data_IF_740457171243
#
_entry.id   IF_740457171243
#
_cell.length_a   1.000
_cell.length_b   1.000
_cell.length_c   1.000
_cell.angle_alpha   90.00
_cell.angle_beta   90.00
_cell.angle_gamma   90.00
#
_symmetry.space_group_name_H-M   'P 1'
#
loop_
_entity.id
_entity.type
_entity.pdbx_description
1 polymer ?
#
# COMPACT_ATOMS: atom_id res chain seq x y z
N UNK A 1 10.29 15.90 18.46
CA UNK A 1 9.73 14.81 18.80
C UNK A 1 8.34 14.94 19.51
N UNK A 2 7.16 14.32 18.98
CA UNK A 2 5.99 14.47 19.30
C UNK A 2 5.57 14.57 20.86
N UNK A 3 4.79 14.72 21.30
CA UNK A 3 4.79 14.49 22.66
C UNK A 3 4.24 12.72 22.86
N UNK A 4 3.35 12.66 21.60
CA UNK A 4 2.67 11.47 21.47
C UNK A 4 3.44 9.94 21.16
N UNK A 5 4.80 10.46 20.99
CA UNK A 5 5.71 9.56 20.60
C UNK A 5 6.42 8.99 22.11
N UNK A 6 7.04 9.50 22.79
CA UNK A 6 7.58 9.14 24.21
C UNK A 6 6.52 9.01 24.99
N UNK A 7 4.35 8.73 24.95
CA UNK A 7 3.67 8.19 25.86
C UNK A 7 3.87 7.02 25.31
N UNK A 8 3.64 6.60 23.49
CA UNK A 8 3.83 5.41 23.20
C UNK A 8 4.48 4.33 23.46
N UNK A 9 6.35 4.75 23.65
CA UNK A 9 7.64 4.35 24.33
C UNK A 9 7.74 3.92 25.32
N UNK A 10 6.95 4.83 26.46
CA UNK A 10 6.49 4.24 28.19
C UNK A 10 4.81 3.44 27.63
N UNK A 11 3.80 3.64 27.38
CA UNK A 11 3.08 2.41 26.69
C UNK A 11 3.81 1.05 26.13
N UNK A 12 4.52 1.13 25.55
CA UNK A 12 5.08 -0.40 25.25
C UNK A 12 6.34 -0.87 26.00
N UNK A 13 7.26 -0.24 26.87
CA UNK A 13 7.42 -0.49 28.19
C UNK A 13 6.53 -1.46 29.38
N UNK A 14 5.70 -0.52 29.47
CA UNK A 14 4.64 -0.90 30.96
C UNK A 14 4.02 -2.24 30.39
N UNK A 15 3.61 -2.68 28.72
CA UNK A 15 2.61 -3.71 28.09
C UNK A 15 3.86 -4.81 28.53
N UNK A 16 5.59 -4.94 27.32
CA UNK A 16 6.57 -5.59 27.58
C UNK A 16 6.96 -5.84 29.09
N UNK A 17 6.72 -5.28 29.81
CA UNK A 17 6.53 -5.36 31.46
C UNK A 17 5.61 -6.33 32.26
N UNK A 18 4.67 -6.20 31.43
CA UNK A 18 3.80 -6.85 32.33
C UNK A 18 3.20 -8.27 31.28
N UNK A 19 4.26 -8.61 30.44
CA UNK A 19 3.98 -9.95 29.36
C UNK A 19 5.11 -10.10 30.57
N UNK A 20 6.02 -10.07 30.24
CA UNK A 20 7.18 -10.46 31.01
C UNK A 20 7.30 -10.77 32.43
N UNK A 21 6.41 -10.23 33.53
CA UNK A 21 6.56 -10.60 34.35
C UNK A 21 5.34 -11.55 34.76
N UNK A 22 4.64 -12.11 33.50
CA UNK A 22 3.94 -13.13 33.31
C UNK A 22 4.33 -14.95 33.27
N UNK A 23 6.03 -14.81 32.37
CA UNK A 23 6.50 -15.64 31.85
C UNK A 23 7.29 -16.23 32.88
N UNK A 24 7.18 -17.49 33.09
CA UNK A 24 7.93 -18.41 33.90
C UNK A 24 9.35 -18.77 33.46
N UNK A 25 9.22 -18.91 32.05
CA UNK A 25 10.33 -19.01 31.20
C UNK A 25 11.70 -18.01 30.86
N UNK A 26 12.62 -18.09 31.35
CA UNK A 26 13.39 -17.47 31.96
C UNK A 26 14.32 -17.21 30.31
N UNK A 27 14.05 -18.29 29.19
CA UNK A 27 14.67 -17.99 28.34
C UNK A 27 14.01 -17.04 27.20
N UNK A 28 12.56 -17.13 27.41
CA UNK A 28 11.41 -15.92 26.31
C UNK A 28 11.42 -14.78 27.09
N UNK A 29 12.03 -14.93 28.76
CA UNK A 29 11.39 -13.87 29.40
C UNK A 29 12.89 -12.36 29.03
N UNK A 30 14.15 -13.19 28.54
CA UNK A 30 15.38 -12.64 28.52
C UNK A 30 14.79 -11.60 26.77
N UNK A 31 14.57 -12.10 26.25
CA UNK A 31 14.35 -11.49 24.66
C UNK A 31 13.61 -10.24 25.04
N UNK A 32 12.25 -10.59 26.25
CA UNK A 32 11.73 -8.90 26.44
C UNK A 32 12.44 -7.99 27.07
N UNK A 33 13.30 -8.28 27.75
CA UNK A 33 14.25 -7.72 28.93
C UNK A 33 15.09 -6.77 28.18
N UNK A 34 15.75 -7.69 27.09
CA UNK A 34 16.68 -6.30 26.10
C UNK A 34 15.84 -5.51 25.46
N UNK A 35 14.25 -6.15 24.79
CA UNK A 35 13.54 -4.68 24.18
C UNK A 35 13.37 -3.73 25.03
N UNK A 36 12.90 -3.83 26.33
CA UNK A 36 12.69 -2.90 27.31
C UNK A 36 14.05 -1.86 27.71
N UNK A 37 15.09 -2.80 27.94
CA UNK A 37 16.49 -1.79 28.15
C UNK A 37 16.65 -0.85 26.60
N UNK A 38 16.59 -1.55 25.58
CA UNK A 38 16.60 -0.31 24.54
C UNK A 38 15.72 0.70 24.95
N UNK A 39 14.18 0.24 24.93
CA UNK A 39 13.33 1.28 24.88
C UNK A 39 13.63 2.60 26.16
N UNK A 40 14.28 2.23 26.96
CA UNK A 40 15.12 2.73 28.35
C UNK A 40 16.09 3.37 28.00
N UNK A 41 16.97 3.39 26.80
CA UNK A 41 17.73 4.05 25.98
C UNK A 41 17.15 5.48 25.24
N UNK A 42 16.08 4.79 24.84
CA UNK A 42 15.36 5.89 23.85
C UNK A 42 14.67 6.81 25.25
N UNK A 43 14.02 6.91 26.01
CA UNK A 43 13.30 7.62 27.35
C UNK A 43 14.55 8.61 27.63
N UNK A 44 16.19 8.38 27.71
CA UNK A 44 16.86 9.38 28.05
C UNK A 44 17.15 10.22 27.23
N UNK A 45 17.17 10.14 26.12
CA UNK A 45 16.94 11.72 24.98
C UNK A 45 15.18 12.43 25.05
N UNK A 46 14.77 12.16 25.94
CA UNK A 46 13.34 12.57 26.56
C UNK A 46 13.80 13.82 26.78
N UNK A 47 13.01 15.26 26.68
CA UNK A 47 13.10 16.39 28.14
C UNK A 47 13.05 16.18 29.20
N UNK A 48 14.15 16.13 29.92
CA UNK A 48 13.93 16.12 31.15
C UNK A 48 12.48 17.09 31.74
N UNK A 49 11.94 16.25 33.00
CA UNK A 49 10.77 16.97 33.66
C UNK A 49 9.28 16.99 33.08
N UNK A 50 9.50 16.60 31.79
CA UNK A 50 8.32 16.67 30.67
C UNK A 50 7.01 15.46 30.86
N UNK A 51 8.00 14.24 31.26
CA UNK A 51 7.29 13.28 31.48
C UNK A 51 7.44 12.56 32.87
N UNK A 52 6.79 12.74 34.02
CA UNK A 52 6.93 12.18 35.43
C UNK A 52 7.13 10.64 35.46
N UNK A 53 6.35 10.16 34.12
CA UNK A 53 5.97 8.78 34.14
C UNK A 53 7.20 8.20 33.98
N UNK A 54 8.35 8.56 33.14
CA UNK A 54 9.96 8.07 32.97
C UNK A 54 10.79 7.51 34.05
N UNK A 55 9.69 8.60 35.06
CA UNK A 55 10.96 7.94 36.58
C UNK A 55 9.85 6.76 37.13
N UNK A 56 8.87 6.38 36.55
CA UNK A 56 8.08 5.80 36.85
C UNK A 56 8.23 3.94 36.82
N UNK A 57 8.45 4.25 35.29
CA UNK A 57 8.90 2.81 34.49
C UNK A 57 10.65 2.24 34.74
N UNK A 58 11.23 3.97 34.98
CA UNK A 58 12.79 3.15 35.15
C UNK A 58 12.35 2.62 36.53
N UNK A 59 12.02 2.94 37.89
CA UNK A 59 11.87 2.11 39.10
C UNK A 59 11.51 0.90 38.23
N UNK A 60 10.16 0.78 37.75
CA UNK A 60 9.40 -0.74 37.54
C UNK A 60 10.41 -1.84 36.76
N UNK A 61 11.45 -0.87 35.64
CA UNK A 61 12.13 -1.75 35.36
C UNK A 61 13.29 -2.11 36.39
N UNK A 62 13.83 -1.32 36.89
CA UNK A 62 14.37 -1.75 38.24
C UNK A 62 14.42 -2.76 39.11
N UNK A 63 13.35 -2.56 39.48
CA UNK A 63 12.98 -3.57 40.21
C UNK A 63 12.80 -5.26 39.80
N UNK A 64 12.20 -4.91 38.46
CA UNK A 64 11.81 -6.42 37.49
C UNK A 64 13.27 -6.84 37.60
N UNK A 65 14.58 -5.76 37.18
CA UNK A 65 16.09 -6.46 37.18
C UNK A 65 16.49 -6.92 38.32
N UNK A 66 16.09 -6.70 39.64
CA UNK A 66 16.62 -7.27 41.20
C UNK A 66 15.73 -8.15 40.73
N UNK A 67 14.06 -8.48 40.58
CA UNK A 67 13.41 -9.71 41.30
C UNK A 67 14.19 -10.53 40.54
N UNK A 68 14.70 -10.71 39.43
CA UNK A 68 15.05 -11.82 38.53
C UNK A 68 16.69 -11.58 38.45
N UNK A 69 17.77 -11.51 39.35
CA UNK A 69 18.93 -11.62 40.22
C UNK A 69 19.70 -11.33 39.26
N UNK A 70 19.71 -10.29 38.29
CA UNK A 70 20.54 -9.57 37.54
C UNK A 70 21.82 -8.92 37.83
N UNK A 71 22.86 -10.03 37.66
CA UNK A 71 24.33 -9.87 38.07
C UNK A 71 24.69 -9.33 36.37
N UNK A 72 25.48 -8.10 35.96
CA UNK A 72 26.10 -7.63 34.86
C UNK A 72 27.17 -8.88 34.42
N UNK A 73 26.62 -9.82 33.12
CA UNK A 73 28.08 -10.80 32.85
C UNK A 73 27.68 -10.41 31.43
N UNK A 74 28.73 -9.39 31.02
CA UNK A 74 29.19 -8.88 29.60
C UNK A 74 29.19 -10.07 28.64
N UNK A 75 29.18 -11.07 29.17
CA UNK A 75 29.34 -12.11 27.27
C UNK A 75 28.44 -13.13 27.40
N UNK A 76 27.55 -12.75 26.27
CA UNK A 76 26.48 -13.21 25.07
C UNK A 76 27.32 -14.56 24.52
N UNK A 77 26.54 -15.38 24.62
CA UNK A 77 26.85 -16.75 23.60
C UNK A 77 26.34 -16.33 22.07
N UNK A 78 26.88 -16.59 21.44
CA UNK A 78 26.01 -15.98 19.88
C UNK A 78 25.21 -17.73 19.27
N UNK A 79 24.17 -17.36 19.33
CA UNK A 79 23.31 -18.81 18.43
C UNK A 79 23.06 -18.22 17.66
N UNK A 80 23.37 -19.11 16.62
CA UNK A 80 22.88 -19.53 15.22
C UNK A 80 22.36 -20.23 14.94
N UNK A 81 21.06 -19.51 14.36
CA UNK A 81 19.77 -20.71 13.93
C UNK A 81 19.52 -19.38 12.24
N UNK A 82 19.21 -20.24 11.39
CA UNK A 82 18.36 -20.16 9.76
C UNK A 82 17.16 -20.35 9.52
N UNK A 83 16.20 -19.46 9.25
CA UNK A 83 16.06 -20.18 8.08
C UNK A 83 14.82 -18.76 7.60
N UNK A 84 15.54 -17.53 6.51
CA UNK A 84 14.62 -17.21 5.51
C UNK A 84 13.00 -17.68 4.95
N UNK A 85 12.77 -15.91 5.50
CA UNK A 85 11.27 -15.21 4.92
C UNK A 85 11.45 -14.21 4.82
N UNK A 86 11.61 -13.57 5.92
CA UNK A 86 11.37 -12.12 6.91
C UNK A 86 12.60 -11.26 6.24
N UNK A 87 14.08 -11.98 6.02
CA UNK A 87 14.95 -11.46 5.99
C UNK A 87 14.84 -10.61 4.68
N UNK A 88 14.62 -10.80 3.84
CA UNK A 88 14.47 -10.39 2.25
C UNK A 88 13.74 -9.33 2.27
N UNK A 89 12.82 -9.25 2.76
CA UNK A 89 11.54 -8.00 2.71
C UNK A 89 12.05 -6.90 3.89
N UNK A 90 12.73 -7.13 4.76
CA UNK A 90 13.23 -6.43 5.81
C UNK A 90 14.29 -5.67 4.76
N UNK A 91 15.48 -6.42 4.70
CA UNK A 91 16.67 -5.99 3.58
C UNK A 91 15.77 -4.85 2.78
N UNK A 92 15.16 -5.54 1.65
CA UNK A 92 14.94 -5.23 0.85
C UNK A 92 14.35 -3.11 1.11
N UNK A 93 13.00 -3.07 1.94
CA UNK A 93 12.21 -1.97 2.66
C UNK A 93 13.38 -1.19 2.59
N UNK A 94 13.99 -1.76 3.86
CA UNK A 94 15.28 -0.87 4.44
C UNK A 94 16.17 -0.06 2.98
N UNK A 95 16.55 -0.42 2.25
CA UNK A 95 17.79 -0.23 1.38
C UNK A 95 16.71 0.59 0.18
N UNK A 96 15.72 0.55 0.03
CA UNK A 96 14.53 1.18 -0.74
C UNK A 96 14.46 2.65 0.58
N UNK A 97 14.10 2.26 1.79
CA UNK A 97 14.21 3.69 2.40
C UNK A 97 15.21 4.69 2.52
N UNK A 98 16.70 3.88 2.21
CA UNK A 98 18.01 4.61 2.20
C UNK A 98 17.96 5.40 0.70
N UNK A 99 17.51 4.45 -0.30
CA UNK A 99 17.44 5.52 -1.44
C UNK A 99 16.39 6.19 -2.01
N UNK A 100 14.87 6.51 -1.09
CA UNK A 100 14.39 7.03 -0.98
C UNK A 100 14.57 8.73 -0.24
N UNK A 101 15.75 8.11 0.48
CA UNK A 101 16.22 9.57 1.56
C UNK A 101 17.01 10.20 0.68
N UNK A 102 17.80 9.60 -0.19
CA UNK A 102 18.81 10.06 -0.94
C UNK A 102 18.18 10.97 -2.27
N UNK A 103 16.90 10.46 -3.01
CA UNK A 103 15.89 11.13 -3.47
C UNK A 103 15.36 12.50 -2.74
N UNK A 104 15.03 12.30 -1.77
CA UNK A 104 14.90 13.57 -0.95
C UNK A 104 15.99 14.81 -1.00
N UNK A 105 17.16 13.94 -0.55
CA UNK A 105 18.45 14.40 -0.44
C UNK A 105 18.84 15.70 -2.05
N UNK A 106 18.33 14.91 -3.03
CA UNK A 106 18.53 16.21 -4.11
C UNK A 106 17.23 17.31 -3.80
N UNK A 107 16.26 17.12 -3.28
CA UNK A 107 15.37 18.28 -3.34
C UNK A 107 16.49 18.98 -2.48
N UNK A 108 17.05 19.06 -1.54
CA UNK A 108 17.94 20.05 -0.63
C UNK A 108 19.08 20.84 -1.42
N UNK A 109 19.28 20.17 -2.70
CA UNK A 109 20.36 21.05 -3.21
C UNK A 109 19.38 21.46 -4.59
N UNK A 110 18.46 21.02 -4.90
CA UNK A 110 17.36 22.17 -5.43
C UNK A 110 16.91 23.92 -5.32
N UNK A 111 17.07 23.63 -3.83
CA UNK A 111 16.42 24.34 -2.88
C UNK A 111 14.90 24.62 -2.32
N UNK A 112 14.47 23.43 -2.65
CA UNK A 112 12.60 23.42 -1.80
C UNK A 112 12.67 22.91 -0.97
N UNK A 113 12.78 23.67 0.38
CA UNK A 113 12.47 23.48 1.54
C UNK A 113 11.90 22.80 2.16
N UNK A 114 10.88 22.76 1.91
CA UNK A 114 9.50 22.57 2.42
C UNK A 114 8.98 21.36 1.44
N UNK A 115 9.00 20.82 0.19
CA UNK A 115 9.56 19.58 -0.05
C UNK A 115 10.59 18.67 0.48
N UNK A 116 11.44 19.02 0.85
CA UNK A 116 12.87 18.51 1.49
C UNK A 116 12.44 18.21 3.00
N UNK A 117 11.64 18.78 3.75
CA UNK A 117 10.97 18.71 4.99
C UNK A 117 10.25 17.63 5.26
N UNK A 118 9.07 17.71 4.02
CA UNK A 118 8.05 16.80 4.06
C UNK A 118 8.56 15.38 3.50
N UNK A 119 9.13 15.01 2.40
CA UNK A 119 10.31 14.26 2.02
C UNK A 119 10.70 13.67 3.42
N UNK A 120 11.53 14.01 4.23
CA UNK A 120 11.99 13.67 5.37
C UNK A 120 11.42 13.01 6.26
N UNK A 121 10.31 14.08 6.35
CA UNK A 121 9.19 12.96 7.49
C UNK A 121 8.68 12.14 7.34
N UNK A 122 7.83 12.06 6.35
CA UNK A 122 8.00 10.60 5.12
C UNK A 122 8.83 9.17 4.89
N UNK A 123 10.40 9.32 5.08
CA UNK A 123 11.23 8.89 5.36
C UNK A 123 11.37 7.86 6.45
N UNK A 124 11.70 9.11 7.74
CA UNK A 124 10.81 9.06 9.23
C UNK A 124 10.00 7.79 9.32
N UNK A 125 9.04 8.35 9.24
CA UNK A 125 7.38 7.85 9.51
C UNK A 125 8.00 6.41 8.66
N UNK A 126 8.15 6.09 7.48
CA UNK A 126 8.38 4.67 7.25
C UNK A 126 9.62 3.86 8.08
N UNK A 127 10.88 4.54 7.91
CA UNK A 127 11.40 3.96 8.66
C UNK A 127 10.87 3.51 10.53
N UNK A 128 10.45 4.39 11.02
CA UNK A 128 9.92 3.67 12.16
C UNK A 128 8.97 2.47 11.70
N UNK A 129 8.19 2.64 11.12
CA UNK A 129 6.97 1.95 10.78
C UNK A 129 7.88 0.25 10.55
N UNK A 130 8.63 0.08 9.84
CA UNK A 130 9.56 -0.94 9.37
C UNK A 130 10.39 -1.01 10.20
N UNK A 131 10.76 -0.13 11.60
CA UNK A 131 11.58 -1.08 12.80
C UNK A 131 10.52 -2.01 13.15
N UNK A 132 9.17 -1.31 13.59
CA UNK A 132 8.53 -2.05 14.70
C UNK A 132 8.00 -3.32 13.90
N UNK A 133 7.86 -3.34 12.41
CA UNK A 133 7.77 -4.73 11.63
C UNK A 133 8.81 -5.47 11.53
N UNK A 134 9.94 -4.73 12.13
CA UNK A 134 10.92 -5.64 11.91
C UNK A 134 11.22 -6.75 13.37
N UNK A 135 11.46 -8.02 13.11
CA UNK A 135 11.80 -8.75 14.48
C UNK A 135 13.28 -8.07 15.41
N UNK A 136 12.96 -7.89 16.52
CA UNK A 136 14.09 -7.45 17.49
C UNK A 136 15.39 -8.27 17.28
N UNK A 137 15.03 -9.67 16.79
CA UNK A 137 16.48 -10.16 16.80
C UNK A 137 16.93 -10.24 14.71
N UNK A 138 15.91 -9.65 14.15
CA UNK A 138 16.59 -9.46 12.77
C UNK A 138 18.35 -8.05 12.66
N UNK A 139 18.78 -8.59 11.79
CA UNK A 139 20.21 -8.24 12.14
C UNK A 139 20.39 -6.94 11.52
N UNK A 140 19.12 -6.08 11.18
CA UNK A 140 19.38 -5.09 10.68
C UNK A 140 18.17 -4.37 11.90
N UNK A 141 17.49 -4.65 12.73
CA UNK A 141 16.68 -3.92 13.40
C UNK A 141 17.33 -2.36 14.13
N UNK A 142 18.29 -2.78 14.98
CA UNK A 142 18.93 -1.34 15.14
C UNK A 142 19.48 -0.31 14.25
N UNK A 143 20.01 -0.76 13.14
CA UNK A 143 20.56 -0.17 11.85
C UNK A 143 19.25 0.79 11.03
N UNK A 144 18.21 -0.10 11.19
CA UNK A 144 16.56 0.84 10.82
C UNK A 144 16.42 1.79 11.95
N UNK A 145 16.76 1.65 13.09
CA UNK A 145 16.10 2.65 14.27
C UNK A 145 16.69 3.49 13.99
N UNK A 146 18.74 3.53 13.81
CA UNK A 146 19.81 4.27 13.70
C UNK A 146 19.78 5.74 12.40
N UNK A 147 19.16 4.75 11.67
CA UNK A 147 18.69 5.31 10.48
C UNK A 147 17.69 5.95 10.69
N UNK A 148 16.52 5.47 11.37
CA UNK A 148 15.27 6.78 11.86
C UNK A 148 15.49 7.99 12.38
N UNK A 149 16.50 7.43 13.33
CA UNK A 149 17.24 8.63 14.31
C UNK A 149 18.10 9.26 13.63
N UNK A 150 18.57 9.40 12.85
CA UNK A 150 19.66 10.04 12.02
C UNK A 150 18.44 11.18 11.25
N UNK A 151 17.75 10.28 10.64
CA UNK A 151 16.45 11.11 9.46
C UNK A 151 15.66 12.26 10.50
N UNK A 152 15.21 11.74 11.64
CA UNK A 152 14.98 12.67 12.78
C UNK A 152 15.21 14.03 13.29
N UNK A 153 16.64 13.58 13.25
CA UNK A 153 17.86 14.68 14.37
C UNK A 153 18.05 15.73 12.93
N UNK A 154 17.75 15.41 11.61
CA UNK A 154 17.88 16.01 10.63
C UNK A 154 16.40 17.27 10.17
N UNK A 155 15.68 16.61 10.62
CA UNK A 155 14.16 16.87 10.24
C UNK A 155 14.08 18.39 11.62
N UNK A 156 14.47 17.80 12.92
CA UNK A 156 14.50 19.03 14.10
C UNK A 156 15.34 19.93 13.51
N UNK A 157 16.52 19.48 13.16
CA UNK A 157 17.46 20.99 12.29
C UNK A 157 17.11 21.84 11.49
N UNK A 158 16.37 21.36 10.38
CA UNK A 158 15.70 21.94 9.14
C UNK A 158 14.97 22.57 10.00
N UNK A 159 13.97 22.14 10.89
CA UNK A 159 12.79 23.09 11.59
C UNK A 159 12.85 23.76 12.42
N UNK A 160 14.35 23.87 12.92
CA UNK A 160 14.91 25.19 13.83
C UNK A 160 15.46 25.88 13.07
N UNK A 161 16.39 25.58 12.24
CA UNK A 161 16.59 27.14 11.17
C UNK A 161 15.99 27.62 10.63
N UNK A 162 14.50 27.26 10.36
CA UNK A 162 13.69 28.26 9.63
C UNK A 162 12.61 28.82 10.51
N UNK A 163 12.50 28.67 11.76
CA UNK A 163 12.00 29.12 12.93
C UNK A 163 13.06 30.33 13.36
N UNK A 164 14.05 30.13 13.08
CA UNK A 164 14.96 31.75 13.51
C UNK A 164 14.03 32.99 12.70
N UNK A 165 14.38 33.86 13.85
CA UNK A 165 13.16 35.36 13.19
C UNK A 165 13.97 36.18 12.46
N UNK A 166 15.20 35.75 11.57
CA UNK A 166 16.29 36.37 10.88
C UNK A 166 15.46 36.47 9.82
N UNK A 167 15.17 35.16 9.12
CA UNK A 167 15.23 34.77 7.67
C UNK A 167 13.90 35.35 6.89
N UNK A 168 12.64 35.74 8.11
CA UNK A 168 11.51 36.24 7.34
C UNK A 168 11.51 37.76 7.23
N UNK A 169 12.80 38.34 7.96
CA UNK A 169 12.56 40.07 7.39
C UNK A 169 13.70 40.75 6.04
N UNK A 170 14.13 39.10 5.22
CA UNK A 170 14.64 39.44 3.75
C UNK A 170 13.98 38.84 3.19
N UNK A 171 13.09 38.20 3.64
CA UNK A 171 11.83 37.71 2.14
C UNK A 171 10.83 39.05 1.93
N UNK A 172 9.96 39.49 2.99
CA UNK A 172 9.27 40.96 3.01
C UNK A 172 10.07 41.82 2.29
N UNK A 173 10.99 42.09 2.40
CA UNK A 173 11.82 43.34 1.80
C UNK A 173 11.90 43.30 0.36
N UNK A 174 12.08 41.96 -0.47
CA UNK A 174 11.85 41.41 -2.16
C UNK A 174 10.88 41.46 -2.33
N UNK A 175 9.61 41.25 -1.71
CA UNK A 175 8.27 41.26 -2.10
C UNK A 175 7.52 42.73 -2.36
N UNK A 176 8.42 43.41 -1.58
CA UNK A 176 7.85 45.24 -1.93
C UNK A 176 8.67 45.76 -3.24
N UNK A 177 9.57 45.23 -3.46
CA UNK A 177 10.22 46.04 -4.22
C UNK A 177 9.76 46.17 -5.51
N UNK A 178 8.82 45.11 -6.17
CA UNK A 178 7.93 44.81 -7.76
C UNK A 178 6.83 45.67 -7.47
N UNK A 179 6.14 45.99 -6.80
CA UNK A 179 4.81 46.52 -6.75
C UNK A 179 5.56 48.04 -7.15
N UNK A 180 5.84 48.83 -7.11
CA UNK A 180 6.31 49.92 -6.91
C UNK A 180 6.48 50.91 -8.23
N UNK A 181 7.00 49.94 -9.46
CA UNK A 181 6.93 50.37 -10.51
C UNK A 181 6.59 49.96 -12.10
N UNK A 182 4.66 50.76 -11.79
CA UNK A 182 4.05 50.39 -13.36
C UNK A 182 3.00 51.91 -13.36
N UNK A 183 3.85 53.03 -12.87
CA UNK A 183 2.25 54.11 -13.07
C UNK A 183 2.92 55.53 -14.36
N UNK A 184 2.83 55.39 -15.49
CA UNK A 184 2.59 56.29 -16.50
C UNK A 184 2.51 55.83 -17.79
N UNK A 185 1.18 56.21 -18.13
CA UNK A 185 0.93 56.18 -19.62
C UNK A 185 1.41 57.58 -20.43
N UNK A 186 1.40 57.77 -21.70
CA UNK A 186 -0.07 58.01 -22.69
C UNK A 186 -0.15 57.65 -23.65
N UNK A 187 -0.83 57.69 -24.40
CA UNK A 187 -1.80 57.20 -25.59
C UNK A 187 -1.97 58.23 -26.75
N UNK A 188 -1.84 57.55 -27.80
CA UNK A 188 -1.83 57.13 -29.32
C UNK A 188 -1.46 57.93 -30.49
N UNK A 189 -1.70 57.20 -31.88
CA UNK A 189 -2.45 57.19 -32.56
C UNK A 189 -2.86 55.62 -33.60
N UNK A 190 -3.90 55.65 -33.91
CA UNK A 190 -4.57 55.10 -35.12
C UNK A 190 -3.51 53.38 -35.91
N UNK A 191 -4.85 52.85 -35.82
CA UNK A 191 -4.88 51.60 -36.79
C UNK A 191 -4.98 52.04 -38.16
N UNK A 192 -4.88 50.91 -38.94
CA UNK A 192 -5.59 49.71 -39.77
C UNK A 192 -4.56 48.66 -40.04
N UNK A 193 -4.89 47.57 -39.88
CA UNK A 193 -6.12 46.43 -40.46
C UNK A 193 -5.79 45.32 -40.18
N UNK A 194 -7.09 44.27 -40.16
CA UNK A 194 -7.49 42.83 -39.85
C UNK A 194 -6.86 41.82 -41.09
N UNK A 195 -6.25 40.38 -40.62
CA UNK A 195 -6.59 39.06 -41.14
C UNK A 195 -6.39 38.41 -40.03
N UNK A 196 -7.25 37.62 -39.16
CA UNK A 196 -7.57 35.80 -39.33
C UNK A 196 -6.68 35.03 -39.09
N UNK A 197 -6.42 34.44 -37.82
CA UNK A 197 -5.58 33.34 -37.98
C UNK A 197 -6.19 31.73 -38.29
N UNK A 198 -6.78 32.08 -39.03
CA UNK A 198 -7.49 30.90 -39.74
C UNK A 198 -7.22 30.46 -40.90
N UNK A 199 -5.96 30.24 -41.52
CA UNK A 199 -5.54 29.84 -43.03
C UNK A 199 -4.53 28.90 -43.27
N UNK A 200 -4.41 28.34 -41.53
CA UNK A 200 -2.79 27.39 -41.61
C UNK A 200 -3.28 26.01 -41.64
N UNK A 201 -4.78 25.57 -42.27
CA UNK A 201 -5.24 24.19 -42.48
C UNK A 201 -5.37 24.02 -43.81
N UNK A 202 -4.97 23.70 -45.31
CA UNK A 202 -5.32 23.08 -46.35
C UNK A 202 -4.13 22.81 -47.07
N UNK A 203 -3.73 21.53 -47.85
CA UNK A 203 -3.08 21.57 -48.84
C UNK A 203 -1.77 21.45 -48.72
N UNK A 204 -1.11 20.41 -48.70
CA UNK A 204 -0.52 19.92 -50.31
C UNK A 204 -0.34 18.72 -49.96
N UNK A 205 -1.13 17.43 -51.36
CA UNK A 205 -1.05 16.38 -51.78
C UNK A 205 -0.09 16.66 -52.64
N UNK A 206 0.52 15.50 -53.39
CA UNK A 206 1.34 14.72 -54.38
C UNK A 206 2.71 14.99 -54.09
N UNK A 207 3.91 13.58 -54.92
CA UNK A 207 3.89 12.34 -54.62
C UNK A 207 4.83 11.96 -54.67
N UNK A 208 5.43 10.76 -53.53
CA UNK A 208 6.30 10.10 -54.76
C UNK A 208 5.67 8.21 -54.32
N UNK A 209 5.79 7.63 -55.09
CA UNK A 209 5.48 6.25 -54.89
C UNK A 209 6.81 5.47 -54.69
N UNK A 210 6.31 4.85 -53.81
CA UNK A 210 6.77 3.27 -53.34
C UNK A 210 5.59 2.48 -53.17
N UNK A 211 5.76 1.32 -54.10
CA UNK A 211 5.39 -0.08 -54.26
C UNK A 211 4.48 -0.24 -52.91
N UNK A 212 2.73 -0.53 -52.72
CA UNK A 212 2.30 -1.07 -52.23
C UNK A 212 2.27 -2.28 -51.23
N UNK A 213 2.39 -3.04 -50.04
CA UNK A 213 2.25 -3.71 -49.79
C UNK A 213 0.63 -4.12 -49.57
N UNK A 214 0.34 -5.26 -50.19
CA UNK A 214 -1.21 -4.94 -50.23
C UNK A 214 -2.05 -4.93 -49.22
N UNK A 215 -2.70 -3.83 -48.87
CA UNK A 215 -3.54 -3.77 -47.85
C UNK A 215 -4.78 -4.48 -47.51
N UNK A 216 -4.47 -5.51 -46.55
CA UNK A 216 -5.51 -6.97 -46.29
C UNK A 216 -6.90 -5.52 -45.54
N UNK A 217 -8.13 -5.79 -46.00
CA UNK A 217 -9.09 -5.04 -45.92
C UNK A 217 -9.83 -5.22 -44.32
N UNK A 218 -10.17 -4.36 -43.82
CA UNK A 218 -10.13 -4.44 -42.03
C UNK A 218 -11.52 -6.03 -42.06
N UNK A 219 -11.89 -6.78 -43.37
CA UNK A 219 -12.46 -8.12 -42.95
C UNK A 219 -11.32 -8.93 -43.04
N UNK A 220 -10.22 -8.85 -43.51
CA UNK A 220 -8.92 -9.85 -43.65
C UNK A 220 -7.91 -9.70 -42.45
N UNK A 221 -8.00 -8.91 -41.93
CA UNK A 221 -7.51 -8.72 -40.43
C UNK A 221 -8.24 -9.30 -39.31
N UNK A 222 -9.72 -9.57 -39.45
CA UNK A 222 -10.71 -9.92 -38.70
C UNK A 222 -10.73 -11.54 -38.84
N UNK A 223 -10.15 -12.20 -40.81
CA UNK A 223 -10.04 -13.54 -39.92
C UNK A 223 -8.83 -14.17 -40.12
N UNK A 224 -7.50 -13.54 -39.33
CA UNK A 224 -6.30 -14.20 -39.59
C UNK A 224 -5.83 -13.73 -37.80
N UNK A 225 -6.87 -13.35 -37.04
CA UNK A 225 -6.64 -13.13 -35.66
C UNK A 225 -7.71 -14.07 -34.91
N UNK A 226 -8.58 -14.65 -35.47
CA UNK A 226 -9.54 -15.63 -35.05
C UNK A 226 -8.49 -16.84 -34.36
N UNK A 227 -8.05 -17.03 -32.85
CA UNK A 227 -7.92 -18.59 -32.71
C UNK A 227 -8.49 -19.66 -33.16
N UNK A 228 -8.38 -20.57 -33.94
CA UNK A 228 -9.17 -21.59 -34.28
C UNK A 228 -9.23 -22.09 -32.70
N UNK A 229 -10.32 -22.05 -32.39
CA UNK A 229 -11.03 -22.90 -31.17
C UNK A 229 -10.43 -22.83 -29.93
N UNK A 230 -11.11 -21.34 -29.32
CA UNK A 230 -10.39 -21.69 -27.68
C UNK A 230 -11.92 -21.62 -27.02
N UNK A 231 -10.89 -23.44 -26.94
CA UNK A 231 -12.15 -23.75 -25.67
C UNK A 231 -11.79 -23.30 -24.70
N UNK A 232 -11.98 -23.03 -24.03
CA UNK A 232 -12.28 -21.44 -23.32
C UNK A 232 -12.23 -22.63 -21.95
N UNK A 233 -10.85 -22.64 -21.52
CA UNK A 233 -10.54 -23.42 -20.13
C UNK A 233 -11.21 -22.99 -18.98
N UNK A 234 -12.15 -23.41 -18.69
CA UNK A 234 -12.82 -23.03 -17.16
C UNK A 234 -14.02 -22.11 -17.06
N UNK A 235 -14.87 -23.03 -17.08
CA UNK A 235 -16.67 -22.44 -16.82
C UNK A 235 -16.53 -21.04 -15.73
N UNK A 236 -17.05 -19.93 -16.63
CA UNK A 236 -17.33 -19.45 -15.20
C UNK A 236 -18.39 -19.91 -14.56
N UNK A 237 -18.76 -20.16 -13.59
CA UNK A 237 -19.93 -20.42 -12.66
C UNK A 237 -21.13 -19.72 -12.55
N UNK A 238 -21.81 -20.20 -14.11
CA UNK A 238 -23.19 -19.87 -14.63
C UNK A 238 -24.28 -19.89 -13.39
N UNK A 239 -23.52 -20.45 -12.26
CA UNK A 239 -24.46 -20.71 -10.97
C UNK A 239 -25.48 -19.18 -10.39
N UNK A 240 -24.39 -18.38 -10.34
CA UNK A 240 -24.62 -16.84 -9.98
C UNK A 240 -24.92 -15.87 -11.14
N UNK A 241 -24.38 -16.07 -12.24
CA UNK A 241 -25.20 -15.49 -13.15
C UNK A 241 -26.28 -15.33 -13.68
N UNK A 242 -27.18 -13.90 -13.67
CA UNK A 242 -28.66 -14.08 -13.39
C UNK A 242 -28.88 -15.07 -15.24
N UNK A 243 -30.10 -15.41 -15.54
CA UNK A 243 -30.32 -15.61 -16.78
C UNK A 243 -30.24 -14.73 -18.26
N UNK A 244 -30.17 -13.53 -17.15
CA UNK A 244 -30.53 -12.16 -17.92
C UNK A 244 -29.15 -11.49 -18.43
N UNK A 245 -28.20 -11.60 -17.34
CA UNK A 245 -26.58 -11.22 -17.58
C UNK A 245 -26.08 -11.42 -18.76
N UNK A 246 -25.98 -9.58 -18.95
CA UNK A 246 -25.77 -9.37 -20.56
C UNK A 246 -24.18 -9.32 -20.70
N UNK A 247 -23.95 -9.97 -21.90
CA UNK A 247 -22.35 -9.80 -21.92
C UNK A 247 -22.03 -8.17 -22.05
N UNK A 248 -21.02 -7.63 -21.60
CA UNK A 248 -20.38 -5.96 -21.82
C UNK A 248 -19.33 -6.31 -22.59
N UNK A 249 -17.83 -7.43 -22.30
CA UNK A 249 -17.15 -7.10 -23.01
C UNK A 249 -16.02 -8.73 -22.15
N UNK A 250 -14.60 -8.51 -22.87
CA UNK A 250 -13.58 -9.09 -22.18
C UNK A 250 -12.22 -8.11 -22.60
N UNK A 251 -11.50 -8.18 -21.14
CA UNK A 251 -10.33 -7.55 -21.09
C UNK A 251 -9.31 -8.92 -21.03
N UNK A 252 -7.71 -8.61 -21.77
CA UNK A 252 -7.38 -9.68 -21.95
C UNK A 252 -5.94 -9.10 -21.67
N UNK A 253 -5.42 -9.43 -20.53
CA UNK A 253 -4.05 -8.97 -19.83
C UNK A 253 -2.97 -9.51 -19.87
N UNK A 254 -2.13 -9.14 -20.89
CA UNK A 254 -0.92 -10.23 -21.19
C UNK A 254 0.01 -10.60 -20.30
N UNK A 255 1.04 -11.43 -20.24
CA UNK A 255 1.49 -11.38 -19.64
C UNK A 255 2.90 -10.12 -19.24
N UNK A 256 3.00 -10.04 -18.41
CA UNK A 256 4.37 -9.32 -17.85
C UNK A 256 3.63 -7.74 -18.51
N UNK A 257 2.98 -7.24 -19.07
CA UNK A 257 2.41 -6.14 -19.75
C UNK A 257 1.59 -4.89 -18.04
N UNK A 258 1.75 -3.62 -18.51
CA UNK A 258 2.01 -2.58 -17.80
C UNK A 258 0.38 -1.82 -18.22
N UNK A 259 -0.39 -1.01 -17.38
CA UNK A 259 -1.10 -0.10 -17.70
C UNK A 259 -2.34 -0.36 -17.80
N UNK A 260 -2.20 -1.39 -16.39
CA UNK A 260 -3.77 -2.29 -15.77
C UNK A 260 -4.00 -2.24 -14.25
N UNK A 261 -3.94 -0.62 -13.99
CA UNK A 261 -4.38 -0.28 -12.84
C UNK A 261 -6.14 -0.45 -12.36
N UNK A 262 -6.52 -0.24 -11.65
CA UNK A 262 -8.06 -0.45 -10.90
C UNK A 262 -8.61 0.94 -11.98
N UNK A 263 -8.17 1.83 -12.25
CA UNK A 263 -8.81 2.86 -12.92
C UNK A 263 -8.61 2.55 -14.87
N UNK A 264 -8.01 1.83 -15.18
CA UNK A 264 -8.07 1.31 -16.41
C UNK A 264 -8.88 -0.26 -16.18
N UNK A 265 -9.56 -0.90 -15.47
CA UNK A 265 -9.78 -2.08 -15.90
C UNK A 265 -11.68 -1.64 -15.19
N UNK A 266 -11.61 -0.96 -14.00
CA UNK A 266 -13.21 -0.95 -13.71
C UNK A 266 -13.68 0.50 -13.96
N UNK A 267 -12.88 1.47 -14.31
CA UNK A 267 -13.05 2.97 -14.14
C UNK A 267 -13.89 3.23 -15.60
N UNK A 268 -14.00 2.39 -16.48
CA UNK A 268 -15.37 3.01 -17.48
C UNK A 268 -16.76 2.63 -16.79
N UNK A 269 -16.88 1.33 -15.96
CA UNK A 269 -17.83 0.78 -15.59
C UNK A 269 -18.39 1.64 -13.99
N UNK A 270 -17.33 1.79 -13.41
CA UNK A 270 -17.88 2.98 -12.45
C UNK A 270 -18.11 4.20 -12.77
N UNK A 271 -17.49 4.76 -13.98
CA UNK A 271 -18.41 6.02 -14.38
C UNK A 271 -19.04 6.16 -15.49
N UNK A 272 -19.53 5.09 -16.06
CA UNK A 272 -20.05 4.22 -17.03
C UNK A 272 -21.76 5.59 -17.17
N UNK A 273 -22.35 5.83 -16.35
CA UNK A 273 -23.12 7.04 -16.36
C UNK A 273 -23.40 7.96 -15.78
N UNK A 274 -22.48 8.74 -15.85
CA UNK A 274 -22.41 9.77 -14.98
C UNK A 274 -23.58 11.03 -16.36
N UNK A 275 -23.75 10.41 -17.29
CA UNK A 275 -24.26 10.79 -18.13
C UNK A 275 -25.94 10.48 -18.60
N UNK A 276 -26.25 9.40 -18.20
CA UNK A 276 -27.17 8.74 -18.22
C UNK A 276 -28.38 9.01 -17.02
N UNK A 277 -29.45 9.59 -17.53
CA UNK A 277 -30.56 9.84 -16.35
C UNK A 277 -31.35 8.81 -15.50
N UNK A 278 -31.04 7.45 -16.32
CA UNK A 278 -31.27 6.39 -15.46
C UNK A 278 -30.21 5.48 -14.25
N UNK A 279 -29.71 5.89 -14.28
CA UNK A 279 -28.39 5.75 -13.40
C UNK A 279 -28.74 5.48 -11.92
N UNK A 280 -28.43 4.27 -11.12
CA UNK A 280 -28.45 3.98 -10.09
C UNK A 280 -27.21 4.30 -9.86
N UNK A 281 -27.08 5.14 -8.57
CA UNK A 281 -25.82 5.29 -7.90
C UNK A 281 -25.13 3.59 -7.15
N UNK A 282 -24.16 3.79 -7.25
CA UNK A 282 -23.20 2.51 -6.84
C UNK A 282 -23.35 2.73 -4.77
N UNK A 283 -24.31 2.16 -4.34
CA UNK A 283 -23.82 2.08 -2.93
C UNK A 283 -23.44 1.06 -2.68
N UNK A 284 -22.97 -0.19 -2.89
CA UNK A 284 -22.55 -1.31 -2.82
C UNK A 284 -21.28 -1.86 -3.49
N UNK A 285 -20.28 -1.94 -3.11
CA UNK A 285 -19.37 -3.03 -4.09
C UNK A 285 -19.26 -4.35 -2.90
N UNK A 286 -19.06 -5.59 -3.95
CA UNK A 286 -18.68 -6.94 -3.11
C UNK A 286 -17.54 -7.57 -3.62
N UNK A 287 -16.49 -8.18 -3.11
CA UNK A 287 -15.17 -8.63 -3.66
C UNK A 287 -15.45 -10.09 -3.22
N UNK A 288 -16.04 -11.13 -4.44
CA UNK A 288 -15.76 -12.18 -3.80
C UNK A 288 -14.31 -12.94 -4.28
N UNK A 289 -13.25 -13.48 -3.14
CA UNK A 289 -11.84 -13.91 -3.90
C UNK A 289 -11.37 -14.89 -2.86
N UNK A 290 -11.42 -16.27 -3.17
CA UNK A 290 -10.36 -17.44 -2.48
C UNK A 290 -9.18 -17.13 -2.03
N UNK A 291 -8.62 -16.21 -2.63
CA UNK A 291 -7.04 -16.30 -2.70
C UNK A 291 -6.44 -14.75 -1.93
N UNK A 292 -6.95 -14.79 -0.96
CA UNK A 292 -6.76 -13.77 0.28
C UNK A 292 -5.67 -14.64 1.37
N UNK A 293 -4.32 -14.88 0.97
CA UNK A 293 -3.82 -15.76 1.82
C UNK A 293 -2.17 -15.30 2.03
N UNK A 294 -2.07 -14.00 0.84
CA UNK A 294 -0.75 -13.51 0.73
C UNK A 294 -0.82 -12.05 1.13
N UNK A 295 -0.16 -11.13 1.52
CA UNK A 295 -0.19 -9.64 2.36
C UNK A 295 -0.52 -8.68 1.19
N UNK A 296 0.25 -9.24 -0.16
CA UNK A 296 0.25 -8.83 -1.20
C UNK A 296 -1.28 -8.44 -1.70
N UNK A 297 -2.15 -9.88 -1.31
CA UNK A 297 -2.93 -10.25 -2.07
C UNK A 297 -4.55 -8.94 -1.21
N UNK A 298 -4.14 -8.83 -0.38
CA UNK A 298 -4.84 -7.59 0.82
C UNK A 298 -4.32 -6.65 0.55
N UNK A 299 -3.26 -6.27 0.16
CA UNK A 299 -3.08 -5.13 0.00
C UNK A 299 -3.78 -4.42 -1.30
N UNK A 300 -3.84 -5.52 -2.60
CA UNK A 300 -4.38 -5.37 -3.82
C UNK A 300 -6.14 -4.42 -3.51
N UNK A 301 -6.16 -5.83 -2.62
CA UNK A 301 -7.99 -5.48 -2.36
C UNK A 301 -7.77 -3.92 -1.27
N UNK A 302 -6.98 -3.79 -0.82
CA UNK A 302 -7.42 -2.47 -0.03
C UNK A 302 -7.04 -1.42 -0.76
N UNK A 303 -6.03 -1.59 -1.62
CA UNK A 303 -5.55 -0.40 -2.77
C UNK A 303 -7.21 -0.20 -3.47
N UNK A 304 -7.96 -1.53 -4.25
CA UNK A 304 -8.98 -1.07 -4.52
C UNK A 304 -9.93 -0.75 -4.22
N UNK A 305 -9.86 -0.66 -2.69
CA UNK A 305 -10.79 0.06 -1.68
C UNK A 305 -10.71 1.56 -1.98
N UNK A 306 -9.50 1.61 -1.46
CA UNK A 306 -9.36 3.16 -1.91
C UNK A 306 -9.80 3.82 -3.01
N UNK A 307 -9.10 3.32 -4.24
CA UNK A 307 -10.15 3.53 -5.55
C UNK A 307 -11.26 3.57 -5.82
N UNK A 308 -12.35 2.87 -4.91
CA UNK A 308 -13.50 2.80 -5.23
C UNK A 308 -14.13 4.14 -4.37
N UNK A 309 -13.92 3.93 -3.57
CA UNK A 309 -13.91 5.37 -2.27
C UNK A 309 -13.42 6.69 -2.99
N UNK A 310 -12.81 6.68 -3.51
CA UNK A 310 -12.37 7.50 -4.35
C UNK A 310 -12.81 7.96 -5.45
N UNK A 311 -13.75 7.42 -5.96
CA UNK A 311 -14.11 7.21 -7.65
C UNK A 311 -15.97 7.61 -7.52
N UNK A 312 -16.60 6.47 -6.60
CA UNK A 312 -17.56 6.45 -5.95
C UNK A 312 -18.04 6.81 -4.64
N UNK A 313 -18.67 8.62 -4.99
CA UNK A 313 -19.19 9.62 -3.93
C UNK A 313 -20.60 8.90 -3.18
N UNK A 314 -20.84 7.86 -3.10
CA UNK A 314 -21.63 7.19 -3.17
C UNK A 314 -21.78 6.23 -2.48
N UNK A 315 -20.23 5.38 -1.94
CA UNK A 315 -19.76 4.15 -1.81
C UNK A 315 -20.31 4.15 -0.19
N UNK A 316 -21.50 3.20 0.34
CA UNK A 316 -21.50 3.21 1.73
C UNK A 316 -21.38 1.75 2.55
N UNK A 317 -21.34 0.46 1.72
CA UNK A 317 -21.08 -1.15 1.88
C UNK A 317 -19.92 -1.10 0.85
N UNK A 318 -18.65 -1.57 1.79
CA UNK A 318 -17.79 -2.84 0.91
C UNK A 318 -17.58 -4.39 1.53
N UNK A 319 -18.13 -5.47 0.56
CA UNK A 319 -18.02 -6.28 1.42
C UNK A 319 -16.99 -7.09 0.73
N UNK A 320 -16.53 -8.27 1.37
CA UNK A 320 -15.39 -9.30 1.12
C UNK A 320 -15.73 -10.72 1.24
N UNK A 321 -16.03 -11.06 0.55
CA UNK A 321 -16.51 -12.96 0.59
C UNK A 321 -15.03 -14.02 -0.10
N UNK A 322 -14.60 -14.32 1.02
CA UNK A 322 -13.18 -15.02 0.52
C UNK A 322 -13.52 -16.30 1.34
N UNK A 323 -11.93 -17.51 1.43
CA UNK A 323 -12.40 -18.79 1.64
C UNK A 323 -12.19 -18.80 3.02
N UNK A 324 -12.39 -19.85 4.09
CA UNK A 324 -12.24 -19.98 5.15
C UNK A 324 -11.25 -20.38 5.28
N UNK A 325 -10.29 -20.07 6.48
CA UNK A 325 -9.28 -19.98 6.72
C UNK A 325 -8.80 -21.96 6.52
N UNK A 326 -9.80 -22.52 7.65
CA UNK A 326 -9.80 -24.08 8.03
C UNK A 326 -11.04 -24.44 7.18
N UNK A 327 -11.17 -24.56 6.01
CA UNK A 327 -11.98 -25.08 4.98
C UNK A 327 -11.18 -26.69 5.13
N UNK A 328 -12.15 -27.74 4.49
CA UNK A 328 -11.74 -29.18 4.35
C UNK A 328 -10.84 -29.03 3.53
N UNK A 329 -11.10 -28.36 2.17
CA UNK A 329 -10.43 -27.88 1.15
C UNK A 329 -8.76 -27.56 1.71
N UNK A 330 -9.02 -26.94 2.53
CA UNK A 330 -7.05 -26.14 2.97
C UNK A 330 -6.37 -27.25 4.13
N UNK A 331 -7.34 -28.23 4.62
CA UNK A 331 -6.95 -29.41 5.51
C UNK A 331 -6.08 -30.02 4.63
N UNK A 332 -6.84 -30.64 3.08
CA UNK A 332 -6.62 -31.60 2.42
C UNK A 332 -5.64 -30.91 1.39
N UNK A 333 -5.08 -29.79 1.03
CA UNK A 333 -4.23 -28.68 0.54
C UNK A 333 -2.74 -29.06 1.25
N UNK A 334 -2.72 -28.97 2.53
CA UNK A 334 -1.79 -29.07 3.60
C UNK A 334 -1.57 -30.43 4.03
N UNK A 335 -2.42 -31.41 3.88
CA UNK A 335 -1.74 -32.96 4.15
C UNK A 335 -1.22 -33.14 2.46
N UNK A 336 -1.91 -32.71 2.00
CA UNK A 336 -0.74 -33.36 0.33
C UNK A 336 0.45 -32.75 0.61
N UNK A 337 0.77 -31.65 0.40
CA UNK A 337 1.73 -30.60 0.64
C UNK A 337 2.72 -31.16 1.61
N UNK A 338 2.61 -31.51 3.03
CA UNK A 338 3.37 -31.86 3.73
C UNK A 338 3.56 -33.88 4.09
N UNK A 339 2.52 -34.33 3.68
CA UNK A 339 2.41 -35.53 3.31
C UNK A 339 1.97 -36.03 4.64
N UNK A 340 3.36 -37.02 5.45
CA UNK A 340 3.43 -37.59 6.83
C UNK A 340 4.75 -36.47 7.89
N UNK A 341 4.99 -35.78 6.80
CA UNK A 341 6.14 -34.96 7.74
C UNK A 341 5.20 -34.13 8.70
N UNK A 342 3.86 -33.59 8.79
CA UNK A 342 3.31 -33.22 9.99
C UNK A 342 2.12 -33.69 10.67
N UNK A 343 2.13 -33.43 11.73
CA UNK A 343 0.61 -33.89 12.70
C UNK A 343 -0.42 -33.26 12.17
N UNK A 344 -1.31 -33.72 12.67
CA UNK A 344 -2.74 -33.34 12.21
C UNK A 344 -2.64 -31.79 13.37
N UNK A 345 -2.57 -31.98 14.76
CA UNK A 345 -2.44 -30.64 15.07
C UNK A 345 -1.37 -29.91 14.77
N UNK A 346 -0.07 -30.21 14.18
CA UNK A 346 0.95 -29.45 13.26
C UNK A 346 0.06 -28.83 12.30
N UNK A 347 -0.83 -29.05 11.54
CA UNK A 347 -1.75 -29.02 10.64
C UNK A 347 -2.61 -27.66 11.05
N UNK A 348 -3.26 -28.11 12.18
CA UNK A 348 -3.96 -27.21 12.80
C UNK A 348 -3.88 -26.13 13.10
N UNK A 349 -2.61 -26.20 13.96
CA UNK A 349 -1.66 -24.96 14.24
C UNK A 349 -1.22 -24.02 13.33
N UNK A 350 -0.93 -24.92 11.99
CA UNK A 350 -0.53 -23.67 10.82
C UNK A 350 -2.34 -22.98 9.99
N UNK A 351 -3.23 -23.76 10.07
CA UNK A 351 -4.28 -23.17 9.41
C UNK A 351 -5.03 -22.35 11.03
N UNK A 352 -4.71 -22.62 12.22
CA UNK A 352 -5.16 -20.98 13.02
C UNK A 352 -3.98 -20.25 12.89
N UNK A 353 -2.88 -20.15 12.87
CA UNK A 353 -1.97 -19.07 12.65
C UNK A 353 -2.75 -18.16 10.61
N UNK A 354 -2.82 -19.07 10.02
CA UNK A 354 -3.30 -18.41 8.78
C UNK A 354 -4.67 -17.19 9.51
N UNK A 355 -5.75 -18.56 9.75
CA UNK A 355 -7.14 -17.56 10.28
C UNK A 355 -6.88 -16.31 11.31
N UNK A 356 -5.63 -16.27 11.99
CA UNK A 356 -5.41 -15.18 12.53
C UNK A 356 -5.08 -13.98 11.85
N UNK A 357 -3.62 -14.52 10.91
CA UNK A 357 -3.49 -13.35 9.86
C UNK A 357 -3.87 -13.17 8.92
N UNK A 358 -4.99 -13.34 8.36
CA UNK A 358 -6.00 -13.01 7.48
C UNK A 358 -7.57 -12.29 8.17
N UNK A 359 -7.36 -12.66 9.84
CA UNK A 359 -8.39 -11.54 10.15
C UNK A 359 -8.13 -10.19 10.59
N UNK A 360 -6.51 -10.45 10.99
CA UNK A 360 -5.74 -9.02 11.59
C UNK A 360 -5.64 -8.02 10.02
N UNK A 361 -5.94 -8.62 9.00
CA UNK A 361 -5.47 -7.97 7.56
C UNK A 361 -7.26 -7.40 7.43
N UNK A 362 -7.73 -8.32 7.42
CA UNK A 362 -9.40 -7.61 7.20
C UNK A 362 -10.05 -7.01 8.29
N UNK A 363 -9.02 -6.79 9.60
CA UNK A 363 -9.60 -5.69 10.46
C UNK A 363 -9.13 -4.43 10.07
N UNK A 364 -7.94 -4.59 9.54
CA UNK A 364 -6.93 -3.30 8.95
C UNK A 364 -7.39 -2.83 7.76
N UNK A 365 -8.26 -3.32 6.88
CA UNK A 365 -9.17 -2.99 5.60
C UNK A 365 -10.69 -2.64 5.92
N UNK A 366 -11.21 -2.88 7.41
CA UNK A 366 -12.41 -2.42 8.32
C UNK A 366 -11.94 -1.20 8.82
N UNK A 367 -11.11 -0.88 9.25
CA UNK A 367 -10.81 0.47 9.58
C UNK A 367 -10.27 1.21 8.70
N UNK A 368 -9.78 1.11 8.02
CA UNK A 368 -9.92 2.35 6.66
C UNK A 368 -11.44 2.40 6.18
N UNK A 369 -12.34 1.32 5.67
CA UNK A 369 -13.31 1.28 5.82
C UNK A 369 -14.19 2.42 6.42
N UNK A 370 -14.26 1.92 8.15
CA UNK A 370 -14.50 2.90 8.92
C UNK A 370 -14.28 4.49 8.89
N UNK A 371 -12.94 4.43 8.70
CA UNK A 371 -12.75 5.92 8.91
C UNK A 371 -13.02 6.45 7.78
N UNK A 372 -13.55 5.83 7.11
CA UNK A 372 -13.74 6.45 5.41
C UNK A 372 -15.41 6.49 5.78
N UNK A 373 -16.16 6.39 6.57
CA UNK A 373 -17.54 6.55 6.53
C UNK A 373 -18.43 5.44 5.60
N UNK A 374 -17.44 4.44 5.46
CA UNK A 374 -18.02 3.05 4.66
C UNK A 374 -18.43 2.12 5.80
N UNK A 375 -19.53 0.81 5.79
CA UNK A 375 -19.43 -0.18 6.39
C UNK A 375 -18.76 -1.19 5.48
N UNK A 376 -17.95 -2.03 6.51
CA UNK A 376 -17.71 -3.10 6.00
C UNK A 376 -18.37 -4.42 6.67
N UNK A 377 -18.04 -5.45 5.68
CA UNK A 377 -18.76 -6.44 5.74
C UNK A 377 -17.44 -7.90 5.57
N UNK A 378 -17.25 -8.78 6.49
CA UNK A 378 -16.37 -10.16 5.61
C UNK A 378 -17.19 -11.23 6.17
N UNK A 379 -17.33 -12.04 5.00
CA UNK A 379 -17.95 -13.37 4.85
C UNK A 379 -16.39 -14.20 4.76
N UNK A 380 -16.54 -15.44 5.69
CA UNK A 380 -15.58 -16.38 5.45
C UNK A 380 -16.63 -17.81 4.94
N UNK A 381 -16.60 -18.51 3.50
CA UNK A 381 -17.34 -19.36 3.20
C UNK A 381 -16.48 -20.38 2.62
N UNK A 382 -16.71 -21.91 3.14
CA UNK A 382 -15.84 -22.61 2.52
C UNK A 382 -16.13 -23.32 1.02
N UNK A 383 -15.40 -23.68 0.72
CA UNK A 383 -15.54 -24.28 -0.88
C UNK A 383 -15.64 -23.34 -2.27
N UNK A 384 -15.50 -22.34 -1.77
CA UNK A 384 -15.75 -21.34 -2.89
C UNK A 384 -14.07 -21.47 -3.92
N UNK A 385 -14.15 -20.93 -4.76
CA UNK A 385 -13.93 -20.96 -6.52
C UNK A 385 -13.78 -19.17 -7.34
N UNK A 386 -15.08 -19.27 -7.13
CA UNK A 386 -15.62 -17.79 -7.35
C UNK A 386 -14.43 -16.73 -7.50
N UNK A 387 -14.23 -16.06 -8.45
CA UNK A 387 -13.67 -14.67 -8.58
C UNK A 387 -14.41 -13.61 -8.96
N UNK A 388 -15.41 -12.34 -8.35
CA UNK A 388 -15.70 -11.66 -9.09
C UNK A 388 -15.42 -10.44 -8.21
N UNK A 389 -15.42 -9.25 -8.95
CA UNK A 389 -16.42 -7.79 -8.51
C UNK A 389 -17.72 -7.57 -8.85
N UNK A 390 -18.75 -7.28 -8.24
CA UNK A 390 -20.09 -6.66 -7.77
C UNK A 390 -20.22 -5.16 -7.77
N UNK A 391 -20.59 -4.27 -8.41
CA UNK A 391 -21.68 -3.00 -7.92
C UNK A 391 -22.86 -3.49 -7.84
N UNK A 392 -23.72 -2.65 -7.31
CA UNK A 392 -24.86 -2.83 -6.91
C UNK A 392 -25.60 -2.26 -8.02
N UNK A 393 -25.32 -1.33 -8.82
CA UNK A 393 -25.68 -0.60 -10.31
C UNK A 393 -25.82 -1.68 -11.27
N UNK A 394 -25.66 -2.90 -10.73
CA UNK A 394 -25.86 -4.76 -11.89
C UNK A 394 -24.36 -4.76 -13.01
N UNK A 395 -22.99 -4.09 -12.47
CA UNK A 395 -22.12 -4.46 -13.67
C UNK A 395 -21.81 -5.49 -12.16
N UNK A 396 -20.97 -6.62 -12.97
CA UNK A 396 -20.50 -8.16 -12.48
C UNK A 396 -19.19 -8.05 -13.09
N UNK A 397 -18.34 -8.29 -12.86
CA UNK A 397 -16.75 -8.11 -13.00
C UNK A 397 -16.25 -9.61 -13.17
N UNK A 398 -16.18 -10.84 -13.37
CA UNK A 398 -15.43 -11.90 -13.48
C UNK A 398 -13.75 -12.04 -13.85
N UNK A 399 -13.07 -11.99 -12.66
CA UNK A 399 -11.84 -12.08 -12.48
C UNK A 399 -11.17 -13.69 -12.84
N UNK A 400 -10.17 -13.70 -13.93
CA UNK A 400 -9.32 -15.62 -13.76
C UNK A 400 -8.41 -15.71 -12.93
N UNK A 401 -7.84 -14.61 -12.46
CA UNK A 401 -7.06 -14.67 -10.85
C UNK A 401 -7.54 -14.05 -9.79
N UNK A 402 -8.40 -13.56 -10.15
CA UNK A 402 -9.08 -12.65 -8.53
C UNK A 402 -8.01 -11.25 -8.64
N UNK A 403 -7.64 -10.93 -7.64
CA UNK A 403 -7.15 -9.97 -7.26
C UNK A 403 -5.12 -9.75 -7.04
N UNK A 404 -5.15 -11.87 -7.43
CA UNK A 404 -3.69 -11.54 -7.48
C UNK A 404 -3.13 -11.86 -9.02
N UNK A 405 -3.18 -10.78 -9.88
CA UNK A 405 -3.30 -10.79 -11.43
C UNK A 405 -1.86 -9.42 -11.18
N UNK A 406 -1.66 -9.02 -10.23
CA UNK A 406 -0.08 -8.31 -10.28
C UNK A 406 1.37 -9.30 -10.00
N UNK A 407 2.29 -8.73 -10.57
CA UNK A 407 3.31 -9.66 -10.25
C UNK A 407 3.82 -8.32 -8.97
N UNK A 408 4.94 -9.67 -8.15
CA UNK A 408 5.63 -7.92 -7.36
C UNK A 408 6.35 -7.63 -7.85
N UNK A 409 6.11 -5.79 -7.79
CA UNK A 409 7.31 -4.91 -8.49
C UNK A 409 7.72 -4.11 -7.10
N UNK A 410 9.23 -4.97 -6.95
CA UNK A 410 10.71 -4.45 -6.34
C UNK A 410 10.56 -2.52 -6.35
N UNK A 411 10.12 -1.93 -7.29
CA UNK A 411 10.26 -0.57 -7.42
C UNK A 411 9.32 0.40 -6.46
N UNK A 412 8.06 -0.77 -5.75
CA UNK A 412 7.67 0.17 -4.92
C UNK A 412 6.57 0.77 -4.97
N UNK A 413 6.39 1.08 -6.57
CA UNK A 413 5.59 2.48 -7.10
C UNK A 413 3.98 1.72 -6.27
N UNK A 414 3.63 2.98 -5.89
CA UNK A 414 2.28 2.67 -5.35
C UNK A 414 0.83 3.14 -6.29
N UNK A 415 1.37 3.26 -7.82
CA UNK A 415 0.69 3.12 -8.88
C UNK A 415 0.61 1.43 -9.78
N UNK A 416 -0.23 1.55 -9.51
CA UNK A 416 -0.94 -0.07 -10.06
C UNK A 416 -0.74 0.04 -11.44
N UNK A 417 -0.72 1.20 -12.26
CA UNK A 417 -0.61 1.48 -13.96
C UNK A 417 0.23 1.04 -13.99
N UNK A 418 1.73 1.43 -13.37
CA UNK A 418 3.33 0.69 -13.80
C UNK A 418 3.65 -0.75 -13.18
N UNK A 419 2.60 -1.79 -12.53
CA UNK A 419 2.70 -3.08 -12.45
C UNK A 419 2.82 -3.32 -13.65
N UNK A 420 3.73 -4.60 -13.94
CA UNK A 420 3.60 -5.83 -14.44
C UNK A 420 3.04 -6.67 -14.02
N UNK A 421 1.55 -7.29 -14.68
CA UNK A 421 0.71 -8.22 -14.62
C UNK A 421 0.80 -9.44 -14.99
N UNK A 422 0.28 -10.45 -14.34
CA UNK A 422 0.12 -11.92 -14.55
C UNK A 422 -0.81 -12.12 -15.97
N UNK A 423 -0.38 -12.86 -16.65
CA UNK A 423 -1.72 -13.45 -18.07
C UNK A 423 -2.93 -13.49 -17.36
N UNK A 424 -4.08 -12.93 -17.86
CA UNK A 424 -5.29 -13.30 -16.78
C UNK A 424 -6.42 -12.31 -17.96
N UNK A 425 -7.76 -12.83 -18.05
CA UNK A 425 -8.88 -12.84 -18.74
C UNK A 425 -9.75 -11.90 -17.19
N UNK A 426 -10.24 -10.62 -17.31
CA UNK A 426 -11.65 -10.06 -17.07
C UNK A 426 -12.73 -9.92 -18.12
N UNK A 427 -13.78 -10.87 -17.34
CA UNK A 427 -14.65 -10.47 -18.25
C UNK A 427 -16.46 -9.66 -17.74
N UNK A 428 -16.87 -8.74 -18.37
CA UNK A 428 -17.87 -7.81 -17.64
C UNK A 428 -19.25 -8.29 -18.05
N UNK A 429 -19.94 -8.06 -16.89
CA UNK A 429 -21.30 -7.96 -17.92
C UNK A 429 -22.40 -7.01 -16.87
N UNK A 430 -23.42 -6.99 -17.18
CA UNK A 430 -24.57 -6.40 -16.34
C UNK A 430 -25.67 -7.08 -16.42
N UNK A 431 -26.14 -7.20 -15.09
CA UNK A 431 -26.94 -8.02 -14.66
C UNK A 431 -28.89 -7.41 -14.40
#
# INVERSE_FOLDING_TARGET
>A
MSQDFFVEVICDIKDKLEIAESIEDYSKKYEFIEDIEYLMEVLKIAPPNQYPEIEEVKRQVNNFKIDNNFLSSTEIPSCSYSSHDDSDYVIENFNDLKNEREAVEFLREEGDSNEYISGLENVATKALNLYHATSTDHCLHSEIFDFYLTIRREVDKVKDTLGSPEVEKEYDRNSIRFIDKKGKCPSPPSSPDSSSWSDVVSKKSRAFGVSSPKVLSTADRIRHNIPIDPRIPGSVPKKELHSNAKYLGTRIIKEKTVGHGFESIFGEYIRFHKSDSSYRPIESVTVKDPYLSEDIQVKNILDFFKYCWRNINTLKKFEIITEAPKSQKNIVKLKKTYGRSKTDNQIVNMLSNKDSKIRCSMSEIENHCKSSGVSFNVKYEENIHERYVYFDNGIFCSLERGFDFYYYNYNNSSNRNEWNCKATHIIYYCL
#
